data_IF_824340369091
#
_entry.id   IF_824340369091
#
_cell.length_a   1.000
_cell.length_b   1.000
_cell.length_c   1.000
_cell.angle_alpha   90.00
_cell.angle_beta   90.00
_cell.angle_gamma   90.00
#
_symmetry.space_group_name_H-M   'P 1'
#
loop_
_entity.id
_entity.type
_entity.pdbx_description
1 polymer ?
#
# COMPACT_ATOMS: atom_id res chain seq x y z
N UNK A 1 33.92 -21.02 24.08
CA UNK A 1 32.89 -19.97 23.70
C UNK A 1 33.21 -18.89 23.00
N UNK A 2 33.11 -18.29 21.83
CA UNK A 2 33.69 -16.79 22.00
C UNK A 2 32.43 -16.36 20.75
N UNK A 3 32.34 -15.02 20.93
CA UNK A 3 31.04 -14.18 20.08
C UNK A 3 31.72 -14.36 18.78
N UNK A 4 30.42 -15.11 18.24
CA UNK A 4 30.26 -15.03 16.35
C UNK A 4 29.02 -15.44 15.93
N UNK A 5 28.27 -13.65 15.98
CA UNK A 5 26.66 -13.45 15.79
C UNK A 5 26.24 -12.41 15.86
N UNK A 6 26.71 -11.12 14.85
CA UNK A 6 26.04 -10.05 15.07
C UNK A 6 26.57 -9.13 13.83
N UNK A 7 27.21 -9.54 13.12
CA UNK A 7 27.70 -9.15 11.97
C UNK A 7 26.87 -9.26 10.77
N UNK A 8 25.72 -9.94 10.64
CA UNK A 8 25.29 -10.79 9.20
C UNK A 8 23.92 -9.49 9.14
N UNK A 9 23.57 -8.78 10.20
CA UNK A 9 22.26 -7.34 9.97
C UNK A 9 22.44 -6.48 9.26
N UNK A 10 23.59 -5.88 9.37
CA UNK A 10 24.05 -4.37 9.02
C UNK A 10 24.29 -4.47 7.19
N UNK A 11 24.30 -5.25 6.41
CA UNK A 11 25.01 -5.33 5.31
C UNK A 11 23.51 -4.96 4.01
N UNK A 12 22.53 -5.68 4.75
CA UNK A 12 21.14 -5.59 3.63
C UNK A 12 20.68 -4.24 4.06
N UNK A 13 20.07 -3.47 5.09
CA UNK A 13 19.93 -2.45 5.70
C UNK A 13 20.95 -1.24 4.97
N UNK A 14 21.85 -0.91 4.83
CA UNK A 14 22.83 -0.28 4.12
C UNK A 14 22.54 -0.09 2.71
N UNK A 15 22.06 -0.62 1.72
CA UNK A 15 21.27 -1.10 0.24
C UNK A 15 19.98 -0.29 0.01
N UNK A 16 19.43 -0.59 1.09
CA UNK A 16 17.72 0.29 1.17
C UNK A 16 17.99 1.63 1.22
N UNK A 17 19.00 2.16 1.58
CA UNK A 17 18.93 3.72 2.41
C UNK A 17 19.23 4.57 0.91
N UNK A 18 19.68 4.09 0.13
CA UNK A 18 19.96 5.18 -1.74
C UNK A 18 18.75 5.25 -1.95
N UNK A 19 17.29 4.76 -2.39
CA UNK A 19 16.33 4.68 -3.03
C UNK A 19 15.33 6.13 -2.45
N UNK A 20 15.38 6.36 -1.24
CA UNK A 20 14.02 6.85 -0.41
C UNK A 20 13.96 8.48 -0.33
N UNK A 21 13.80 9.01 -1.32
CA UNK A 21 14.28 10.79 -1.28
C UNK A 21 12.60 11.54 -2.08
N UNK A 22 11.19 10.69 -1.77
CA UNK A 22 10.51 10.88 -1.96
C UNK A 22 9.12 10.68 -1.11
N UNK A 23 7.80 10.96 -1.23
CA UNK A 23 6.97 10.41 -0.59
C UNK A 23 5.84 9.84 -1.74
N UNK A 24 5.51 8.72 -1.34
CA UNK A 24 4.69 7.41 -2.29
C UNK A 24 3.76 7.15 -1.31
N UNK A 25 2.79 6.55 -1.88
CA UNK A 25 1.08 6.29 -1.31
C UNK A 25 0.55 5.20 -0.51
N UNK A 26 -0.28 5.14 0.09
CA UNK A 26 -0.87 4.09 1.22
C UNK A 26 -1.94 2.94 0.23
N UNK A 27 -2.69 3.30 -0.54
CA UNK A 27 -3.74 2.40 -1.59
C UNK A 27 -2.15 1.21 -2.32
N UNK A 28 -0.92 1.07 -2.27
CA UNK A 28 0.14 0.71 -3.15
C UNK A 28 0.13 -1.06 -2.85
N UNK A 29 -0.59 -1.22 -1.71
CA UNK A 29 -0.54 -2.89 -0.98
C UNK A 29 0.51 -3.19 -0.38
N UNK A 30 1.82 -2.05 0.09
CA UNK A 30 2.72 -2.41 1.00
C UNK A 30 2.84 -1.64 2.04
N UNK A 31 2.62 -0.34 2.00
CA UNK A 31 2.35 0.61 3.26
C UNK A 31 1.85 0.09 3.95
N UNK A 32 1.64 0.34 5.79
CA UNK A 32 1.60 -0.30 7.03
C UNK A 32 1.10 0.90 7.84
N UNK A 33 0.32 1.83 8.60
CA UNK A 33 0.26 2.51 9.30
C UNK A 33 0.90 2.06 10.63
N UNK A 34 0.45 0.80 10.93
CA UNK A 34 1.04 0.08 11.89
C UNK A 34 2.54 -0.30 11.89
N UNK A 35 2.92 -0.43 10.76
CA UNK A 35 4.59 -0.28 10.99
C UNK A 35 5.32 1.46 11.25
N UNK A 36 4.38 1.67 10.91
CA UNK A 36 5.19 3.48 10.58
C UNK A 36 4.42 3.81 12.30
N UNK A 37 4.16 3.23 13.47
CA UNK A 37 3.40 3.20 14.66
C UNK A 37 2.17 3.90 15.10
N UNK A 38 2.04 4.22 13.86
CA UNK A 38 0.54 5.26 13.87
C UNK A 38 -0.99 4.19 13.87
N UNK A 39 -1.83 5.38 13.92
CA UNK A 39 -3.12 4.98 14.16
C UNK A 39 -3.24 5.42 12.47
N UNK A 40 -4.46 4.35 12.19
CA UNK A 40 -5.16 4.89 10.26
C UNK A 40 -5.79 6.19 10.39
N UNK A 41 -5.69 7.14 11.32
CA UNK A 41 -5.90 9.10 12.07
C UNK A 41 -4.99 9.30 12.07
N UNK A 42 -3.76 8.49 12.41
CA UNK A 42 -2.04 9.97 12.14
C UNK A 42 -2.56 10.95 11.59
N UNK A 43 -2.70 11.07 10.47
CA UNK A 43 -2.56 12.36 9.83
C UNK A 43 -3.83 13.20 9.62
N UNK A 44 -4.90 13.32 10.17
CA UNK A 44 -6.29 13.64 10.35
C UNK A 44 -6.20 15.54 9.78
N UNK A 45 -6.27 15.47 8.63
CA UNK A 45 -6.55 16.57 8.56
C UNK A 45 -7.27 17.47 8.88
N UNK A 46 -8.20 17.07 9.53
CA UNK A 46 -9.63 17.85 10.79
C UNK A 46 -8.73 18.45 11.64
N UNK A 47 -7.21 17.71 12.11
CA UNK A 47 -6.88 18.34 13.66
C UNK A 47 -5.76 19.09 12.72
N UNK A 48 -4.81 19.32 11.67
CA UNK A 48 -3.82 19.52 11.29
C UNK A 48 -2.80 20.09 12.84
N UNK A 49 -3.21 20.26 13.66
CA UNK A 49 -2.24 20.43 14.68
C UNK A 49 -1.65 19.12 15.00
N UNK A 50 -2.43 18.27 14.91
CA UNK A 50 -2.23 17.09 16.24
C UNK A 50 -0.72 16.30 15.91
N UNK A 51 -0.51 15.90 16.41
CA UNK A 51 1.09 14.69 16.41
C UNK A 51 0.37 13.56 17.20
N UNK A 52 0.64 12.27 16.64
CA UNK A 52 0.79 11.23 17.92
C UNK A 52 1.95 10.70 18.21
N UNK A 53 2.06 10.43 19.40
CA UNK A 53 3.15 10.07 20.01
C UNK A 53 4.09 8.87 20.05
N UNK A 54 5.18 8.77 18.92
CA UNK A 54 5.69 7.74 18.47
C UNK A 54 5.01 7.11 17.21
N UNK A 55 4.21 8.03 16.76
CA UNK A 55 3.93 7.42 15.07
C UNK A 55 5.29 8.01 14.37
N UNK A 56 5.70 7.61 13.15
CA UNK A 56 6.88 7.62 12.27
C UNK A 56 6.47 8.38 10.96
N UNK A 57 6.93 9.50 10.92
CA UNK A 57 6.42 10.02 9.22
C UNK A 57 7.86 9.45 8.12
N UNK A 58 8.70 8.92 8.79
CA UNK A 58 9.40 7.68 7.79
C UNK A 58 9.91 6.46 8.83
N UNK A 59 10.01 5.29 8.15
CA UNK A 59 10.59 4.16 9.11
C UNK A 59 11.59 3.13 8.86
N UNK A 60 12.42 2.54 8.77
CA UNK A 60 13.20 1.55 8.80
C UNK A 60 13.12 0.70 9.86
N UNK A 61 12.15 -0.52 9.60
CA UNK A 61 12.40 -1.46 10.23
C UNK A 61 12.45 -2.56 10.05
N UNK A 62 12.99 -3.56 11.18
CA UNK A 62 13.27 -5.04 10.96
C UNK A 62 12.38 -5.87 11.96
N UNK A 63 11.43 -6.38 11.53
CA UNK A 63 10.98 -7.83 12.56
C UNK A 63 10.98 -9.04 12.14
N UNK A 64 10.90 -10.31 13.47
CA UNK A 64 10.77 -11.16 13.18
C UNK A 64 9.54 -11.90 12.93
N UNK A 65 9.11 -12.90 12.61
CA UNK A 65 7.82 -13.59 12.39
C UNK A 65 6.78 -13.75 14.05
N UNK A 66 7.46 -13.34 14.92
CA UNK A 66 7.24 -13.64 16.37
C UNK A 66 6.08 -11.73 16.83
N UNK A 67 6.95 -11.10 15.86
CA UNK A 67 6.56 -9.50 15.94
C UNK A 67 7.48 -8.58 16.44
N UNK A 68 8.95 -9.07 16.64
CA UNK A 68 9.47 -8.29 17.60
C UNK A 68 10.57 -7.57 16.51
N UNK A 69 10.29 -6.51 17.05
CA UNK A 69 11.32 -5.41 16.08
C UNK A 69 11.85 -4.64 16.08
N UNK A 70 13.24 -4.15 15.27
CA UNK A 70 13.83 -2.93 15.64
C UNK A 70 13.59 -1.63 14.54
N UNK A 71 13.59 -0.58 15.15
CA UNK A 71 13.35 0.33 14.13
C UNK A 71 14.11 1.80 14.38
N UNK A 72 14.63 2.31 12.98
CA UNK A 72 14.89 3.78 12.93
C UNK A 72 13.77 4.27 12.16
N UNK A 73 13.31 5.89 12.87
CA UNK A 73 12.05 6.00 11.78
C UNK A 73 12.42 7.85 12.25
N UNK A 74 11.94 8.71 11.74
CA UNK A 74 11.44 9.95 11.77
C UNK A 74 9.98 10.60 12.75
N UNK A 75 9.73 11.13 13.52
CA UNK A 75 9.07 11.51 14.47
C UNK A 75 7.93 12.17 13.73
N UNK A 76 6.45 11.94 13.48
CA UNK A 76 5.42 12.84 12.72
C UNK A 76 5.77 14.08 13.14
N UNK A 77 5.67 15.23 12.78
CA UNK A 77 5.35 16.70 12.75
C UNK A 77 3.80 16.65 12.36
N UNK A 78 3.34 18.06 12.99
CA UNK A 78 1.86 18.92 12.41
C UNK A 78 2.00 19.46 10.59
N UNK A 79 0.91 19.51 10.18
CA UNK A 79 0.86 19.63 8.92
C UNK A 79 1.57 21.25 8.31
N UNK A 80 2.23 20.86 7.65
CA UNK A 80 3.02 22.37 7.02
C UNK A 80 4.39 22.26 7.57
N UNK A 81 4.62 21.30 8.51
CA UNK A 81 5.68 20.81 8.89
C UNK A 81 6.96 19.82 8.22
N UNK A 82 7.95 19.95 8.12
CA UNK A 82 9.11 18.69 7.82
C UNK A 82 9.49 18.31 9.23
N UNK A 83 8.98 16.58 8.70
CA UNK A 83 10.13 15.98 10.23
C UNK A 83 11.74 16.15 10.28
N UNK A 84 12.32 16.21 11.64
CA UNK A 84 13.76 16.42 11.54
C UNK A 84 14.47 15.52 11.61
N UNK A 85 15.22 15.31 10.15
CA UNK A 85 16.43 14.17 9.31
C UNK A 85 17.23 14.22 10.99
N UNK A 86 17.68 15.04 11.46
CA UNK A 86 19.10 15.16 12.59
C UNK A 86 18.84 14.33 13.70
N UNK A 87 17.33 14.54 13.79
CA UNK A 87 16.83 13.56 15.63
C UNK A 87 16.22 12.35 15.30
N UNK A 88 16.23 11.25 14.80
CA UNK A 88 15.78 9.94 14.72
C UNK A 88 15.64 9.33 15.90
N UNK A 89 14.33 9.29 15.76
CA UNK A 89 14.03 8.14 16.88
C UNK A 89 14.17 6.35 16.56
N UNK A 90 14.55 5.60 17.77
CA UNK A 90 14.65 4.27 17.33
C UNK A 90 14.55 2.98 18.36
N UNK A 91 13.71 2.15 17.99
CA UNK A 91 13.28 1.21 18.76
C UNK A 91 14.58 0.15 18.61
N UNK A 92 14.69 -0.88 19.81
CA UNK A 92 15.77 -1.93 20.03
C UNK A 92 14.92 -3.48 20.24
N UNK A 93 14.88 -4.20 19.69
CA UNK A 93 13.79 -5.52 20.30
C UNK A 93 14.95 -6.21 21.19
N UNK A 94 14.33 -6.77 22.38
CA UNK A 94 14.90 -7.34 23.41
C UNK A 94 15.17 -8.96 22.89
N UNK A 95 14.07 -9.54 22.14
CA UNK A 95 14.53 -10.48 21.81
C UNK A 95 14.36 -10.96 19.98
N UNK A 96 14.81 -11.45 19.44
CA UNK A 96 14.92 -11.54 17.81
C UNK A 96 15.22 -13.15 17.22
N UNK A 97 14.39 -13.60 16.41
CA UNK A 97 14.82 -14.72 16.51
C UNK A 97 14.09 -14.97 14.64
N UNK A 98 15.13 -15.14 13.66
CA UNK A 98 15.28 -14.76 12.00
C UNK A 98 14.82 -16.39 11.85
N UNK A 99 14.42 -17.48 12.51
CA UNK A 99 14.11 -18.87 11.98
C UNK A 99 12.35 -18.92 12.10
N UNK A 100 11.54 -17.64 13.17
CA UNK A 100 10.32 -17.43 12.69
C UNK A 100 9.63 -16.71 11.54
N UNK A 101 10.25 -16.06 10.99
CA UNK A 101 10.80 -15.55 10.07
C UNK A 101 11.53 -13.86 9.89
N UNK A 102 11.74 -13.08 8.96
CA UNK A 102 12.27 -11.93 8.78
C UNK A 102 11.77 -10.78 7.98
N UNK A 103 10.93 -10.06 7.91
CA UNK A 103 9.86 -8.51 7.78
C UNK A 103 11.02 -6.99 7.89
N UNK A 104 11.58 -7.24 6.50
CA UNK A 104 12.36 -5.81 6.00
C UNK A 104 11.05 -4.63 5.76
N UNK A 105 11.12 -3.21 6.41
CA UNK A 105 10.05 -2.65 5.60
C UNK A 105 10.85 -1.02 5.45
N UNK A 106 10.65 -0.26 4.66
CA UNK A 106 10.69 0.90 4.86
C UNK A 106 9.74 2.08 3.77
N UNK A 107 9.35 2.41 4.81
CA UNK A 107 7.86 3.51 4.67
C UNK A 107 8.32 4.78 5.08
N UNK A 108 7.24 5.51 4.61
CA UNK A 108 7.35 7.01 4.16
C UNK A 108 5.56 7.77 4.61
N UNK A 109 5.09 8.54 5.13
CA UNK A 109 4.08 9.26 4.58
C UNK A 109 3.88 10.61 3.89
N UNK A 110 3.06 11.52 4.07
CA UNK A 110 3.05 12.86 3.26
C UNK A 110 3.51 13.44 3.55
N UNK A 111 3.84 13.16 5.23
CA UNK A 111 4.48 14.18 6.10
C UNK A 111 5.71 15.14 5.24
N UNK A 112 6.58 13.60 4.47
CA UNK A 112 7.94 13.80 4.12
C UNK A 112 7.42 14.69 2.56
N UNK A 113 6.70 15.27 2.08
CA UNK A 113 6.54 16.78 1.03
C UNK A 113 5.48 17.50 1.58
N UNK A 114 6.26 18.68 2.58
CA UNK A 114 5.77 19.71 2.70
C UNK A 114 5.14 19.63 3.72
N UNK A 115 5.10 18.66 4.40
CA UNK A 115 4.15 18.30 5.61
C UNK A 115 2.73 18.06 5.28
N UNK A 116 2.27 17.34 4.30
CA UNK A 116 0.54 17.26 4.36
C UNK A 116 0.14 16.43 4.80
N UNK A 117 -0.96 16.82 5.05
CA UNK A 117 -1.81 15.37 5.84
C UNK A 117 -3.30 15.74 5.51
N UNK A 118 -3.63 14.31 4.68
CA UNK A 118 -4.46 14.42 3.91
C UNK A 118 -5.83 13.09 4.29
N UNK A 119 -5.18 12.61 5.89
CA UNK A 119 -6.12 11.41 6.11
C UNK A 119 -7.45 11.59 6.63
N UNK A 120 -8.71 10.80 6.11
CA UNK A 120 -10.25 10.86 6.31
C UNK A 120 -10.31 10.46 7.69
N UNK A 121 -10.66 11.18 8.89
CA UNK A 121 -11.56 10.47 10.36
C UNK A 121 -12.46 9.90 10.24
N UNK A 122 -13.18 9.60 8.65
CA UNK A 122 -14.45 8.91 8.36
C UNK A 122 -14.16 7.75 7.88
N UNK A 123 -12.66 7.67 7.52
CA UNK A 123 -12.07 6.07 6.92
C UNK A 123 -10.77 5.22 7.96
N UNK A 124 -10.21 6.40 7.83
CA UNK A 124 -9.31 6.46 9.54
C UNK A 124 -8.24 4.92 9.15
N UNK A 125 -7.74 5.03 7.81
CA UNK A 125 -6.97 3.67 7.07
C UNK A 125 -5.40 4.06 6.77
N UNK A 126 -5.11 5.67 7.41
CA UNK A 126 -3.74 6.05 6.34
C UNK A 126 -3.93 7.77 6.09
N UNK A 127 -2.66 8.45 5.81
CA UNK A 127 -2.68 9.16 4.76
C UNK A 127 -3.33 8.78 2.93
N UNK A 128 -3.84 9.81 2.17
CA UNK A 128 -3.60 9.57 0.90
C UNK A 128 -2.72 8.88 -0.12
N UNK A 129 -1.62 9.83 0.73
CA UNK A 129 0.08 9.55 0.90
C UNK A 129 0.59 9.33 1.47
N UNK A 130 1.78 8.73 0.85
CA UNK A 130 2.33 7.28 2.30
C UNK A 130 2.39 5.61 1.63
N UNK A 131 3.71 5.35 1.69
CA UNK A 131 4.19 4.51 0.74
C UNK A 131 5.60 3.76 1.03
N UNK A 132 5.55 2.07 0.52
CA UNK A 132 6.21 1.57 1.01
C UNK A 132 7.42 0.47 0.07
N UNK A 133 8.32 0.04 0.78
CA UNK A 133 9.16 -0.89 0.20
C UNK A 133 9.51 -2.45 1.31
N UNK A 134 8.67 -3.23 1.23
CA UNK A 134 8.52 -5.04 1.57
C UNK A 134 9.42 -6.02 1.25
N UNK A 135 10.25 -6.41 1.92
CA UNK A 135 10.97 -8.03 1.66
C UNK A 135 11.00 -8.66 3.21
N UNK A 136 10.14 -9.52 2.77
CA UNK A 136 9.90 -10.87 3.50
C UNK A 136 10.30 -12.24 3.32
N UNK A 137 11.01 -12.94 4.22
CA UNK A 137 11.24 -14.39 4.86
C UNK A 137 10.27 -14.86 5.37
N UNK A 138 9.34 -15.46 4.72
CA UNK A 138 8.19 -16.03 5.47
C UNK A 138 8.12 -18.01 5.17
N UNK A 139 8.68 -18.42 6.55
CA UNK A 139 9.08 -19.92 6.35
C UNK A 139 6.98 -20.39 5.90
N UNK A 140 6.31 -20.39 6.72
CA UNK A 140 5.00 -20.42 7.26
C UNK A 140 4.43 -20.36 5.70
N UNK A 141 4.42 -19.70 4.61
CA UNK A 141 4.25 -19.67 3.12
C UNK A 141 4.29 -21.11 2.18
N UNK A 142 5.31 -21.96 2.94
CA UNK A 142 6.19 -22.89 2.38
C UNK A 142 5.10 -23.97 2.16
N UNK A 143 4.54 -24.61 3.39
CA UNK A 143 3.80 -25.81 3.50
C UNK A 143 2.17 -24.98 2.55
N UNK A 144 1.42 -24.24 2.80
CA UNK A 144 0.62 -23.72 1.75
C UNK A 144 0.38 -24.09 -0.37
N UNK A 145 2.03 -23.39 0.02
CA UNK A 145 2.57 -23.25 -1.60
C UNK A 145 3.08 -24.65 -2.42
N UNK A 146 3.47 -25.45 -1.00
CA UNK A 146 3.36 -26.94 -1.57
C UNK A 146 2.31 -27.61 -2.00
N UNK A 147 1.13 -27.70 -0.85
CA UNK A 147 -0.44 -28.06 -0.96
C UNK A 147 -0.88 -27.10 -2.55
N UNK A 148 -0.47 -26.64 -2.63
CA UNK A 148 -1.09 -26.18 -3.56
C UNK A 148 -0.59 -26.26 -5.44
N UNK A 149 0.75 -26.91 -5.48
CA UNK A 149 1.43 -27.18 -6.63
C UNK A 149 1.04 -28.94 -6.27
N UNK A 150 0.83 -29.80 -5.17
CA UNK A 150 0.51 -30.75 -4.89
C UNK A 150 -1.17 -30.90 -5.54
N UNK A 151 -2.26 -30.14 -5.02
CA UNK A 151 -3.46 -30.06 -5.84
C UNK A 151 -3.81 -29.63 -7.28
N UNK A 152 -2.55 -29.09 -7.50
CA UNK A 152 -2.78 -28.23 -8.74
C UNK A 152 -3.99 -26.73 -8.59
N UNK A 153 -3.77 -26.23 -7.72
CA UNK A 153 -4.01 -25.12 -7.31
C UNK A 153 -3.49 -23.90 -8.32
N UNK A 154 -3.33 -23.62 -9.58
CA UNK A 154 -3.20 -22.88 -10.44
C UNK A 154 -3.69 -21.18 -9.82
N UNK A 155 -5.03 -21.09 -9.68
CA UNK A 155 -4.97 -19.64 -8.67
C UNK A 155 -4.10 -19.42 -7.38
N UNK A 156 -4.29 -20.07 -6.75
CA UNK A 156 -3.53 -20.11 -5.33
C UNK A 156 -1.93 -19.67 -6.20
N UNK A 157 -1.19 -20.52 -7.21
CA UNK A 157 0.23 -20.51 -7.54
C UNK A 157 0.29 -19.09 -8.16
N UNK A 158 -0.56 -18.72 -8.87
CA UNK A 158 -0.35 -17.18 -9.67
C UNK A 158 -0.76 -16.06 -8.88
N UNK A 159 -1.42 -16.31 -7.54
CA UNK A 159 -1.27 -14.87 -6.72
C UNK A 159 0.15 -15.34 -5.54
N UNK A 160 0.57 -16.42 -5.42
CA UNK A 160 1.53 -16.66 -4.68
C UNK A 160 2.51 -17.39 -5.01
N UNK A 161 3.38 -16.90 -6.29
CA UNK A 161 4.12 -17.70 -7.18
C UNK A 161 5.58 -17.69 -6.58
N UNK A 162 5.33 -17.30 -5.45
CA UNK A 162 7.51 -17.47 -4.64
C UNK A 162 6.89 -18.34 -3.53
N UNK A 163 7.34 -19.21 -2.82
CA UNK A 163 7.04 -19.50 -1.45
C UNK A 163 8.33 -19.18 -0.65
N UNK A 164 8.39 -19.18 0.61
CA UNK A 164 9.47 -18.66 1.37
C UNK A 164 9.33 -16.99 1.28
N UNK A 165 9.93 -16.77 0.29
CA UNK A 165 10.57 -15.22 0.36
C UNK A 165 9.15 -14.36 -0.71
N UNK A 166 8.89 -12.91 -0.21
CA UNK A 166 8.41 -12.01 -1.08
C UNK A 166 8.74 -10.71 -1.09
N UNK A 167 8.59 -10.01 -1.66
CA UNK A 167 9.05 -8.34 -1.96
C UNK A 167 7.67 -7.66 -2.44
N UNK A 168 7.76 -5.99 -2.19
CA UNK A 168 7.44 -5.26 -3.10
C UNK A 168 7.51 -3.80 -3.10
N UNK A 169 7.87 -3.24 -3.72
CA UNK A 169 7.50 -1.72 -3.97
C UNK A 169 6.54 -0.79 -3.83
N UNK A 170 5.60 0.25 -3.70
CA UNK A 170 4.62 0.66 -3.69
C UNK A 170 4.43 1.77 -3.87
N UNK A 171 3.60 2.80 -4.33
CA UNK A 171 3.59 4.35 -4.06
C UNK A 171 2.35 4.67 -4.82
N UNK A 172 1.30 5.24 -4.21
CA UNK A 172 0.47 6.47 -5.20
C UNK A 172 1.25 7.90 -4.29
N UNK A 173 0.73 8.91 -5.53
CA UNK A 173 0.83 10.33 -5.99
C UNK A 173 -0.34 11.31 -6.06
N UNK A 174 -0.71 12.11 -5.29
CA UNK A 174 -1.87 12.51 -6.37
C UNK A 174 -3.08 11.60 -7.08
N UNK A 175 -3.56 10.69 -6.48
CA UNK A 175 -4.18 9.41 -7.24
C UNK A 175 -3.81 8.74 -8.13
N UNK A 176 -2.45 8.99 -8.15
CA UNK A 176 -1.72 7.84 -9.43
C UNK A 176 -0.70 7.13 -8.82
N UNK A 177 -1.40 5.92 -8.65
CA UNK A 177 -0.61 4.73 -8.35
C UNK A 177 -0.27 3.66 -9.03
N UNK A 178 1.47 3.12 -8.69
CA UNK A 178 2.14 2.39 -9.26
C UNK A 178 2.46 1.09 -7.98
N UNK A 179 2.40 -0.01 -8.26
CA UNK A 179 3.26 -1.26 -7.31
C UNK A 179 3.63 -2.44 -8.50
N UNK A 180 4.68 -3.05 -7.38
CA UNK A 180 5.60 -3.79 -8.17
C UNK A 180 5.58 -4.59 -6.94
N UNK A 181 5.11 -5.61 -7.23
CA UNK A 181 5.04 -6.88 -6.30
C UNK A 181 5.11 -8.80 -6.99
N UNK A 182 5.52 -9.42 -5.31
CA UNK A 182 5.26 -10.77 -5.91
C UNK A 182 4.51 -11.62 -5.58
N UNK A 183 3.76 -11.15 -4.61
CA UNK A 183 2.12 -11.71 -4.29
C UNK A 183 1.26 -10.87 -3.68
N UNK A 184 -0.26 -11.31 -3.95
CA UNK A 184 -0.93 -10.57 -3.87
C UNK A 184 -1.07 -10.37 -2.49
N UNK A 185 -1.21 -8.70 -2.70
CA UNK A 185 -1.61 -8.00 -0.76
C UNK A 185 -2.59 -7.03 -1.46
N UNK A 186 -3.09 -6.44 -0.20
CA UNK A 186 -4.48 -5.79 -0.15
C UNK A 186 -3.95 -4.11 -0.17
N UNK A 187 -4.45 -3.44 -1.29
CA UNK A 187 -3.96 -2.10 -1.32
C UNK A 187 -4.82 -1.30 -0.14
N UNK A 188 -6.02 -1.69 -0.65
CA UNK A 188 -7.33 -0.62 0.21
C UNK A 188 -8.78 -1.78 0.74
N UNK A 189 -8.86 -1.03 2.13
CA UNK A 189 -9.71 -2.22 2.70
C UNK A 189 -10.95 -1.26 2.33
N UNK A 190 -11.56 -1.23 1.33
CA UNK A 190 -12.95 -1.33 1.67
C UNK A 190 -13.91 -1.12 2.61
N UNK A 191 -15.67 -0.66 2.35
CA UNK A 191 -15.95 -0.40 3.90
C UNK A 191 -17.12 -1.70 3.71
N UNK A 192 -17.41 -2.31 2.51
CA UNK A 192 -18.35 -3.27 2.00
C UNK A 192 -17.61 -4.64 2.16
N UNK A 193 -17.87 -5.59 3.34
CA UNK A 193 -17.38 -6.17 3.59
C UNK A 193 -18.22 -7.80 3.14
N UNK A 194 -19.17 -7.59 2.33
CA UNK A 194 -20.23 -8.34 1.34
C UNK A 194 -19.76 -8.52 -0.01
N UNK A 195 -18.78 -7.26 -0.59
CA UNK A 195 -18.19 -7.35 -1.60
C UNK A 195 -16.65 -8.23 -1.81
N UNK A 196 -16.49 -9.44 -3.10
CA UNK A 196 -15.36 -10.05 -2.94
C UNK A 196 -14.44 -8.99 -3.09
N UNK A 197 -13.18 -9.08 -3.12
CA UNK A 197 -11.83 -8.38 -3.28
C UNK A 197 -11.63 -8.23 -4.82
N UNK A 198 -10.93 -6.75 -5.10
CA UNK A 198 -11.07 -6.98 -6.88
C UNK A 198 -9.39 -6.15 -6.93
N UNK A 199 -9.18 -6.51 -8.12
CA UNK A 199 -7.89 -6.53 -8.78
C UNK A 199 -7.88 -4.40 -8.54
N UNK A 200 -7.18 -3.77 -7.84
CA UNK A 200 -6.56 -2.17 -8.19
C UNK A 200 -6.95 -1.86 -9.79
N UNK A 201 -6.06 -2.70 -10.46
CA UNK A 201 -6.44 -2.55 -11.72
C UNK A 201 -7.83 -2.88 -12.47
N UNK A 202 -8.22 -3.51 -12.03
CA UNK A 202 -9.57 -3.61 -12.93
C UNK A 202 -10.79 -2.91 -12.56
N UNK A 203 -11.27 -1.93 -13.32
CA UNK A 203 -12.33 -1.55 -13.10
C UNK A 203 -13.70 -1.82 -13.23
N UNK A 204 -14.25 -3.08 -13.24
CA UNK A 204 -15.24 -3.76 -13.92
C UNK A 204 -16.08 -3.58 -12.66
N UNK A 205 -16.88 -2.26 -13.08
CA UNK A 205 -18.35 -2.12 -11.97
C UNK A 205 -17.92 -1.15 -11.03
N UNK A 206 -16.39 -0.62 -10.87
CA UNK A 206 -15.58 0.22 -10.00
C UNK A 206 -16.67 1.51 -9.96
N UNK A 207 -17.35 2.32 -9.29
CA UNK A 207 -17.79 3.73 -9.02
C UNK A 207 -17.19 4.22 -8.45
N UNK A 208 -16.60 5.28 -9.39
CA UNK A 208 -15.76 6.32 -8.88
C UNK A 208 -16.48 7.38 -8.49
N UNK A 209 -16.00 7.89 -7.19
CA UNK A 209 -16.00 9.18 -6.16
C UNK A 209 -15.88 10.66 -7.28
N UNK A 210 -16.54 11.61 -7.09
CA UNK A 210 -16.20 12.85 -8.08
C UNK A 210 -14.68 13.44 -7.79
N UNK A 211 -14.08 13.89 -8.88
CA UNK A 211 -13.05 14.02 -8.96
C UNK A 211 -12.50 15.35 -7.76
N UNK A 212 -13.18 15.71 -6.67
CA UNK A 212 -13.41 16.90 -5.95
C UNK A 212 -12.86 16.05 -4.65
N UNK A 213 -13.46 14.66 -4.56
CA UNK A 213 -13.45 14.04 -3.33
C UNK A 213 -12.64 14.09 -2.57
N UNK A 214 -11.18 14.00 -2.96
CA UNK A 214 -9.68 14.84 -2.19
C UNK A 214 -9.28 15.53 -2.08
N UNK A 215 -10.37 16.06 -1.41
CA UNK A 215 -9.80 18.11 -1.04
C UNK A 215 -11.11 18.99 -0.93
N UNK A 216 -10.68 19.85 -0.01
CA UNK A 216 -10.11 20.42 1.44
C UNK A 216 -11.55 19.80 2.70
N UNK A 217 -12.32 19.09 2.15
CA UNK A 217 -13.10 18.18 3.12
C UNK A 217 -13.80 16.58 2.75
N UNK A 218 -13.89 16.33 3.66
CA UNK A 218 -14.86 14.89 3.00
C UNK A 218 -16.47 14.76 2.93
N UNK A 219 -16.35 16.19 3.05
CA UNK A 219 -18.54 17.00 3.27
C UNK A 219 -18.66 16.76 1.75
N UNK A 220 -19.99 16.91 1.98
CA UNK A 220 -21.19 16.45 1.23
C UNK A 220 -20.75 17.71 -0.11
N UNK A 221 -20.20 18.85 0.33
CA UNK A 221 -20.22 20.06 -0.88
C UNK A 221 -18.63 18.90 -1.73
N UNK A 222 -17.68 18.43 -1.16
CA UNK A 222 -16.81 17.82 -2.18
C UNK A 222 -16.88 16.41 -2.83
N UNK A 223 -17.25 15.71 -1.66
CA UNK A 223 -17.29 14.62 -2.08
C UNK A 223 -18.98 13.98 -2.34
N UNK A 224 -20.07 14.66 -2.64
CA UNK A 224 -21.28 14.65 -3.04
C UNK A 224 -22.10 14.11 -1.81
N UNK A 225 -23.53 14.00 -1.94
CA UNK A 225 -24.52 13.46 -1.26
C UNK A 225 -24.01 11.98 -0.56
N UNK A 226 -23.53 12.29 0.62
CA UNK A 226 -23.25 11.20 1.37
C UNK A 226 -22.04 11.49 2.27
N UNK A 227 -21.11 12.17 1.52
CA UNK A 227 -20.10 12.55 1.55
C UNK A 227 -18.68 11.50 1.43
N UNK A 228 -17.27 11.63 1.89
CA UNK A 228 -16.43 10.15 1.68
C UNK A 228 -16.56 9.07 2.19
N UNK A 229 -17.38 8.77 3.29
CA UNK A 229 -18.00 7.48 4.06
C UNK A 229 -18.89 6.59 3.15
N UNK A 230 -19.52 7.44 2.02
CA UNK A 230 -20.47 6.77 1.58
C UNK A 230 -19.64 5.96 0.66
N UNK A 231 -18.79 6.46 -0.23
CA UNK A 231 -18.00 5.69 -1.25
C UNK A 231 -17.00 4.89 -0.67
N UNK A 232 -16.57 5.15 0.61
CA UNK A 232 -15.70 3.89 1.53
C UNK A 232 -16.66 2.68 2.03
N UNK A 233 -18.09 2.93 2.12
CA UNK A 233 -18.92 2.00 2.14
C UNK A 233 -19.57 1.26 1.14
N UNK A 234 -19.49 1.92 -0.26
CA UNK A 234 -19.66 1.53 -1.04
C UNK A 234 -18.76 0.55 -2.18
N UNK A 235 -17.59 0.17 -1.82
CA UNK A 235 -16.41 -0.47 -2.09
C UNK A 235 -16.21 -1.19 -0.80
N UNK A 236 -15.61 -2.65 -1.89
CA UNK A 236 -14.64 -3.68 -1.46
C UNK A 236 -13.59 -3.67 -1.08
N UNK A 237 -12.82 -4.64 -0.76
CA UNK A 237 -11.44 -4.84 -0.72
C UNK A 237 -10.42 -4.86 -2.14
N UNK A 238 -9.39 -3.73 -2.01
CA UNK A 238 -8.86 -3.88 -3.50
C UNK A 238 -7.15 -4.84 -3.30
N UNK A 239 -7.10 -5.25 -4.39
CA UNK A 239 -5.73 -5.95 -4.12
C UNK A 239 -4.64 -5.50 -5.25
N UNK A 240 -3.42 -5.60 -5.19
CA UNK A 240 -2.13 -5.61 -5.52
C UNK A 240 -1.97 -6.72 -6.04
N UNK A 241 -1.63 -6.97 -7.87
CA UNK A 241 -1.79 -8.70 -8.35
C UNK A 241 0.13 -9.31 -8.45
N UNK A 242 0.32 -10.29 -8.45
CA UNK A 242 1.99 -10.21 -8.55
C UNK A 242 2.73 -9.87 -10.22
N UNK A 243 3.53 -8.86 -10.29
CA UNK A 243 3.37 -8.41 -11.15
C UNK A 243 3.96 -6.88 -11.05
N UNK A 244 3.96 -5.68 -11.94
CA UNK A 244 3.60 -4.71 -12.50
C UNK A 244 2.28 -3.86 -12.30
N UNK A 245 2.27 -3.14 -11.99
CA UNK A 245 0.71 -1.96 -11.92
C UNK A 245 0.94 -0.68 -11.78
N UNK A 246 0.47 0.28 -12.45
CA UNK A 246 0.01 1.23 -12.15
C UNK A 246 -1.97 1.73 -12.51
N UNK A 247 -2.24 2.41 -11.63
CA UNK A 247 -3.76 2.58 -11.12
C UNK A 247 -4.03 3.95 -10.72
N UNK A 248 -5.38 4.28 -10.63
CA UNK A 248 -5.97 5.32 -9.62
C UNK A 248 -6.18 4.94 -8.68
N UNK A 249 -6.30 5.72 -7.51
CA UNK A 249 -5.94 5.08 -6.05
C UNK A 249 -7.60 4.57 -5.93
N UNK A 250 -7.58 3.42 -5.63
CA UNK A 250 -9.13 2.84 -4.94
C UNK A 250 -9.38 3.89 -4.20
N UNK A 251 -8.91 4.27 -3.00
CA UNK A 251 -9.53 5.11 -2.11
C UNK A 251 -9.94 6.45 -2.66
N UNK A 252 -11.45 7.27 -2.19
CA UNK A 252 -12.14 8.32 -2.08
C UNK A 252 -11.08 9.16 -1.93
N UNK A 253 -10.51 9.32 -0.98
CA UNK A 253 -9.05 10.37 -0.15
C UNK A 253 -8.45 11.06 -1.34
N UNK A 254 -7.91 10.16 -2.57
CA UNK A 254 -6.89 10.09 -3.20
C UNK A 254 -7.22 11.47 -3.78
N UNK A 255 -6.82 13.03 -4.22
CA UNK A 255 -6.58 13.86 -4.68
C UNK A 255 -6.32 13.66 -5.92
N UNK A 256 -7.02 13.71 -7.05
CA UNK A 256 -6.74 13.51 -8.43
C UNK A 256 -6.00 13.92 -9.16
N UNK A 257 -4.72 13.88 -10.05
CA UNK A 257 -3.85 14.71 -11.10
C UNK A 257 -4.24 14.36 -12.34
N UNK A 258 -4.76 15.27 -13.04
CA UNK A 258 -5.25 15.74 -14.64
C UNK A 258 -6.35 14.61 -14.81
N UNK A 259 -6.69 13.80 -15.98
CA UNK A 259 -7.58 12.94 -16.23
C UNK A 259 -7.89 12.27 -15.22
N UNK A 260 -9.29 12.58 -14.54
CA UNK A 260 -9.98 11.14 -13.44
C UNK A 260 -10.94 10.74 -14.18
N UNK A 261 -10.92 9.21 -13.71
CA UNK A 261 -10.15 8.36 -13.28
C UNK A 261 -8.94 7.93 -14.44
N UNK A 262 -7.66 7.81 -13.71
CA UNK A 262 -6.87 7.76 -15.17
C UNK A 262 -6.74 6.23 -15.25
N UNK A 263 -6.35 5.98 -16.53
CA UNK A 263 -6.54 4.87 -17.38
C UNK A 263 -5.15 3.90 -16.15
N UNK A 264 -5.65 2.39 -15.71
CA UNK A 264 -5.17 1.22 -15.45
C UNK A 264 -4.15 0.76 -16.79
N UNK A 265 -3.04 -0.08 -15.83
CA UNK A 265 -1.83 -1.00 -16.54
C UNK A 265 -1.62 -1.56 -15.60
N UNK A 266 -1.59 -3.23 -15.98
CA UNK A 266 -0.70 -4.34 -15.24
C UNK A 266 -0.39 -5.26 -16.08
N UNK A 267 1.07 -5.62 -15.82
CA UNK A 267 1.47 -6.93 -16.18
C UNK A 267 1.93 -7.95 -15.46
N UNK A 268 1.39 -9.35 -15.10
CA UNK A 268 2.14 -9.99 -14.01
C UNK A 268 1.92 -11.62 -14.40
N UNK A 269 1.54 -12.06 -13.27
CA UNK A 269 0.82 -13.45 -13.11
C UNK A 269 -0.57 -13.45 -13.86
N UNK A 270 -1.28 -12.79 -13.00
CA UNK A 270 -2.61 -12.87 -13.15
C UNK A 270 -3.26 -12.52 -14.50
N UNK A 271 -2.28 -11.72 -15.52
CA UNK A 271 -2.17 -11.28 -16.77
C UNK A 271 -1.77 -10.28 -17.33
N UNK A 272 -2.82 -9.56 -18.28
CA UNK A 272 -2.83 -8.47 -18.60
C UNK A 272 -3.65 -7.31 -18.52
N UNK A 273 -4.30 -6.42 -17.78
CA UNK A 273 -5.12 -5.06 -18.03
C UNK A 273 -4.44 -3.69 -19.05
N UNK A 274 -5.01 -3.20 -19.76
CA UNK A 274 -4.52 -2.01 -19.87
C UNK A 274 -5.84 -1.39 -20.40
N UNK A 275 -5.66 0.01 -20.16
CA UNK A 275 -6.80 1.31 -20.46
C UNK A 275 -7.94 1.82 -18.81
N UNK A 276 -9.15 1.96 -19.60
CA UNK A 276 -10.31 2.21 -18.68
C UNK A 276 -10.27 3.69 -18.49
N UNK A 277 -10.85 4.78 -17.29
CA UNK A 277 -11.15 5.51 -17.24
C UNK A 277 -11.03 6.49 -18.55
N UNK A 278 -10.21 7.48 -18.66
CA UNK A 278 -10.21 8.25 -19.54
C UNK A 278 -9.50 7.84 -20.53
N UNK A 279 -9.21 6.83 -20.78
CA UNK A 279 -8.29 5.54 -21.64
C UNK A 279 -8.98 4.39 -22.18
N UNK A 280 -10.35 4.52 -23.01
CA UNK A 280 -11.47 3.45 -23.15
C UNK A 280 -11.36 3.05 -24.25
N UNK A 281 -11.00 2.06 -24.27
CA UNK A 281 -10.95 1.03 -25.10
C UNK A 281 -11.93 0.77 -26.26
N UNK A 282 -11.79 1.00 -27.58
CA UNK A 282 -12.85 0.18 -29.06
C UNK A 282 -13.79 -1.16 -28.12
N UNK A 283 -15.15 -1.88 -28.31
CA UNK A 283 -15.35 -3.01 -27.67
C UNK A 283 -14.90 -3.76 -28.39
N UNK A 284 -14.76 -5.07 -27.87
CA UNK A 284 -13.98 -6.43 -28.50
C UNK A 284 -14.01 -7.53 -27.72
N UNK A 285 -14.14 -8.66 -28.32
CA UNK A 285 -13.95 -9.78 -27.05
C UNK A 285 -12.87 -9.70 -25.60
N UNK A 286 -12.24 -9.29 -25.80
CA UNK A 286 -11.18 -8.66 -25.05
C UNK A 286 -11.14 -7.76 -24.02
N UNK A 287 -12.62 -6.49 -24.48
CA UNK A 287 -12.62 -5.30 -23.59
C UNK A 287 -13.73 -5.68 -22.75
N UNK A 288 -13.48 -5.45 -21.55
CA UNK A 288 -14.27 -5.03 -20.10
C UNK A 288 -15.44 -4.32 -20.37
N UNK A 289 -16.13 -4.09 -19.09
CA UNK A 289 -17.65 -3.09 -19.43
C UNK A 289 -16.72 -1.90 -18.59
N UNK A 290 -15.47 -1.83 -18.29
CA UNK A 290 -14.82 -0.73 -17.91
C UNK A 290 -14.35 -0.11 -19.11
N UNK A 291 -14.06 -0.50 -20.47
CA UNK A 291 -13.34 0.16 -21.35
C UNK A 291 -11.54 -0.57 -20.98
N UNK A 292 -11.22 -1.59 -21.04
CA UNK A 292 -9.82 -1.89 -20.60
C UNK A 292 -9.60 -2.77 -21.43
N UNK A 293 -9.06 -3.12 -22.27
CA UNK A 293 -8.04 -4.64 -22.42
C UNK A 293 -8.04 -5.32 -21.59
N UNK A 294 -8.72 -6.68 -21.36
CA UNK A 294 -8.17 -7.37 -20.81
C UNK A 294 -8.18 -8.65 -20.67
N UNK A 295 -6.68 -9.57 -20.49
CA UNK A 295 -6.57 -11.23 -20.70
C UNK A 295 -6.42 -11.36 -19.39
N UNK A 296 -7.14 -12.16 -18.50
CA UNK A 296 -7.23 -12.95 -17.57
C UNK A 296 -6.43 -14.15 -17.91
N UNK A 297 -6.05 -14.81 -16.39
CA UNK A 297 -5.48 -16.25 -16.49
C UNK A 297 -6.36 -17.01 -15.63
N UNK A 298 -5.93 -17.74 -14.37
CA UNK A 298 -6.92 -18.58 -13.36
C UNK A 298 -7.37 -17.80 -12.39
N UNK A 299 -6.85 -16.20 -12.18
CA UNK A 299 -7.32 -14.98 -11.36
C UNK A 299 -8.41 -14.32 -11.77
#
# INVERSE_FOLDING_TARGET
MRRAGVLVGLGVVALMLVGSAGAWAVSDGQYSYRRQHCSGAADNSKDPTRVEPGCQSFTVNVSDGAGNEGFIGLQQTADGQSPDFLNPVSGTPTTFDPTSGVHAYVGADDNLDNGEHDSSPAISNGPSDGGAIAFNVDPASVDPWVAAVQAGDVAYLLTHPLPLVDGGFGACADGACLAVTTVERVAYQGGDKHKPAQPVADYTGKRWDPPTCGGPSDGKADCGPGGIAKWHKGDGARTTEPGVQVFEDPDPQGSPIGPYPLPAAYAGTCGVIVGGGAAQAPASPVTNSAGQVQVRTAC
#
